data_IF_075097499949
#
_entry.id   IF_075097499949
#
_cell.length_a   1.000
_cell.length_b   1.000
_cell.length_c   1.000
_cell.angle_alpha   90.00
_cell.angle_beta   90.00
_cell.angle_gamma   90.00
#
_symmetry.space_group_name_H-M   'P 1'
#
loop_
_entity.id
_entity.type
_entity.pdbx_description
1 polymer ?
#
# COMPACT_ATOMS: atom_id res chain seq x y z
N UNK A 1 2.40 10.40 -0.63
CA UNK A 1 1.62 11.39 0.28
C UNK A 1 3.02 11.84 1.58
N UNK A 2 3.99 12.83 1.05
CA UNK A 2 5.07 13.51 1.73
C UNK A 2 4.54 13.99 3.61
N UNK A 3 3.60 14.84 3.49
CA UNK A 3 3.01 15.47 4.76
C UNK A 3 2.99 14.31 5.62
N UNK A 4 2.58 13.49 5.10
CA UNK A 4 2.06 11.92 5.89
C UNK A 4 3.59 11.76 6.59
N UNK A 5 4.57 11.21 5.64
CA UNK A 5 5.30 10.66 5.58
C UNK A 5 6.18 11.85 6.81
N UNK A 6 6.28 13.25 6.33
CA UNK A 6 7.46 13.97 7.22
C UNK A 6 6.67 13.92 8.96
N UNK A 7 5.28 14.04 9.13
CA UNK A 7 4.47 14.42 10.27
C UNK A 7 4.66 12.80 11.14
N UNK A 8 4.65 11.31 10.53
CA UNK A 8 5.28 10.43 10.72
C UNK A 8 6.73 10.35 11.71
N UNK A 9 7.58 10.72 10.66
CA UNK A 9 8.99 10.75 11.25
C UNK A 9 9.32 12.02 12.31
N UNK A 10 9.01 13.22 12.48
CA UNK A 10 8.68 13.97 13.45
C UNK A 10 7.67 13.62 14.54
N UNK A 11 7.10 12.70 14.84
CA UNK A 11 6.84 12.07 15.91
C UNK A 11 7.70 11.24 16.15
N UNK A 12 8.12 10.38 15.38
CA UNK A 12 8.58 8.94 16.02
C UNK A 12 10.39 9.63 16.19
N UNK A 13 10.73 10.75 16.43
CA UNK A 13 12.17 11.64 16.81
C UNK A 13 11.53 12.45 18.17
N UNK A 14 10.16 12.29 18.62
CA UNK A 14 9.64 12.74 19.62
C UNK A 14 9.33 11.69 20.81
N UNK A 15 9.34 10.59 20.62
CA UNK A 15 9.60 9.23 21.44
C UNK A 15 10.55 8.99 21.95
N UNK A 16 11.09 8.97 23.46
CA UNK A 16 11.54 8.79 24.36
C UNK A 16 11.67 7.21 24.10
N UNK A 17 12.28 6.20 23.28
CA UNK A 17 12.31 4.65 22.96
C UNK A 17 12.54 4.09 21.64
N UNK A 18 12.42 3.02 21.35
CA UNK A 18 12.39 2.29 19.93
C UNK A 18 10.96 3.00 19.16
N UNK A 19 11.27 3.21 17.74
CA UNK A 19 10.48 3.36 17.00
C UNK A 19 11.09 2.89 15.85
N UNK A 20 9.64 2.54 14.97
CA UNK A 20 9.65 1.55 13.77
C UNK A 20 9.34 2.55 12.26
N UNK A 21 9.75 2.19 11.59
CA UNK A 21 9.10 3.09 10.06
C UNK A 21 9.18 1.84 8.93
N UNK A 22 8.21 2.04 8.43
CA UNK A 22 7.89 0.98 7.59
C UNK A 22 7.49 2.05 6.24
N UNK A 23 8.63 1.95 4.74
CA UNK A 23 8.21 2.82 3.97
C UNK A 23 8.05 2.33 2.81
N UNK A 24 6.70 2.64 1.93
CA UNK A 24 6.59 1.98 0.87
C UNK A 24 7.64 2.60 -0.05
N UNK A 25 8.64 2.33 -1.18
CA UNK A 25 9.12 2.88 -2.26
C UNK A 25 9.32 2.11 -3.43
N UNK A 26 8.45 2.34 -4.40
CA UNK A 26 8.61 1.52 -5.47
C UNK A 26 9.87 1.28 -6.63
N UNK A 27 10.39 0.20 -6.85
CA UNK A 27 11.29 0.17 -7.63
C UNK A 27 10.86 -0.25 -8.76
N UNK A 28 11.77 0.74 -10.03
CA UNK A 28 11.25 0.58 -11.19
C UNK A 28 11.82 -0.77 -12.07
N UNK A 29 13.21 -0.72 -11.69
CA UNK A 29 14.04 -1.55 -12.39
C UNK A 29 13.57 -2.99 -12.10
N UNK A 30 12.88 -3.49 -10.60
CA UNK A 30 12.66 -4.61 -9.89
C UNK A 30 10.86 -5.38 -10.14
N UNK A 31 10.09 -3.94 -9.94
CA UNK A 31 8.91 -4.32 -10.54
C UNK A 31 8.83 -4.19 -12.14
N UNK A 32 9.86 -3.31 -13.02
CA UNK A 32 9.55 -3.60 -14.34
C UNK A 32 8.08 -2.17 -14.91
N UNK A 33 8.37 -1.01 -14.60
CA UNK A 33 7.65 -0.10 -15.04
C UNK A 33 8.49 1.14 -15.02
N UNK A 34 7.66 2.23 -15.60
CA UNK A 34 8.16 3.25 -16.42
C UNK A 34 8.82 4.06 -15.25
N UNK A 35 9.73 4.94 -15.29
CA UNK A 35 10.64 6.03 -14.03
C UNK A 35 9.23 6.90 -13.87
N UNK A 36 8.73 7.48 -14.74
CA UNK A 36 7.78 8.70 -14.88
C UNK A 36 6.64 8.18 -13.69
N UNK A 37 6.47 7.36 -13.69
CA UNK A 37 5.32 6.41 -13.28
C UNK A 37 5.37 5.88 -11.81
N UNK A 38 6.24 6.16 -11.04
CA UNK A 38 6.92 5.65 -9.60
C UNK A 38 5.75 6.56 -8.68
N UNK A 39 5.42 7.72 -8.51
CA UNK A 39 4.30 8.08 -7.83
C UNK A 39 3.03 8.27 -8.10
N UNK A 40 2.54 7.39 -9.11
CA UNK A 40 1.38 7.27 -9.59
C UNK A 40 1.24 5.41 -8.83
N UNK A 41 2.47 4.77 -9.10
CA UNK A 41 2.50 3.40 -8.71
C UNK A 41 2.28 3.29 -6.85
N UNK A 42 3.08 4.34 -6.60
CA UNK A 42 3.02 4.45 -4.80
C UNK A 42 1.90 5.27 -4.32
N UNK A 43 1.01 5.46 -4.94
CA UNK A 43 -0.68 6.25 -4.93
C UNK A 43 -1.33 4.77 -4.90
N UNK A 44 -1.50 4.30 -6.21
CA UNK A 44 -2.31 3.27 -6.53
C UNK A 44 -2.23 2.41 -5.21
N UNK A 45 -0.53 2.23 -4.37
CA UNK A 45 -0.61 0.69 -3.70
C UNK A 45 -1.53 1.28 -2.47
N UNK A 46 -1.57 2.60 -2.19
CA UNK A 46 -2.50 3.31 -1.24
C UNK A 46 -4.00 2.98 -1.42
N UNK A 47 -4.29 3.56 -2.58
CA UNK A 47 -5.67 3.80 -3.19
C UNK A 47 -6.40 2.35 -3.14
N UNK A 48 -5.66 1.58 -3.80
CA UNK A 48 -6.17 -0.04 -3.62
C UNK A 48 -6.19 -0.97 -2.04
N UNK A 49 -6.03 -0.09 -1.11
CA UNK A 49 -6.08 -0.91 0.17
C UNK A 49 -4.65 -1.55 0.44
N UNK A 50 -3.97 -1.84 -0.13
CA UNK A 50 -2.62 -3.20 -0.46
C UNK A 50 -1.52 -2.51 0.47
N UNK A 51 -1.49 -1.16 0.33
CA UNK A 51 -1.01 -0.44 1.42
C UNK A 51 -1.32 0.73 2.55
N UNK A 52 -1.84 0.36 3.30
CA UNK A 52 -2.45 0.99 4.53
C UNK A 52 -1.28 1.77 4.94
N UNK A 53 -2.11 3.41 4.88
CA UNK A 53 -1.27 4.35 5.86
C UNK A 53 -1.71 4.35 7.14
N UNK A 54 -0.92 3.90 8.38
CA UNK A 54 -1.27 4.16 10.10
C UNK A 54 -0.11 4.03 11.03
N UNK A 55 -0.77 4.44 11.69
CA UNK A 55 0.31 4.77 13.51
C UNK A 55 -0.68 3.95 14.46
N UNK A 56 0.81 3.44 14.59
CA UNK A 56 0.25 2.42 15.81
C UNK A 56 1.30 3.01 17.38
N UNK A 57 0.56 2.82 18.19
CA UNK A 57 1.93 3.15 19.50
C UNK A 57 1.05 2.17 20.87
N UNK A 58 1.86 1.77 21.43
CA UNK A 58 1.66 0.82 22.80
C UNK A 58 0.65 -0.56 21.78
N UNK A 59 1.04 -0.59 21.38
CA UNK A 59 0.21 -1.75 20.40
C UNK A 59 -1.38 -1.48 19.68
N UNK A 60 -1.60 -0.34 19.88
CA UNK A 60 -3.12 0.14 19.29
C UNK A 60 -2.79 0.60 18.20
N UNK A 61 -3.67 0.81 17.11
CA UNK A 61 -3.94 1.91 15.57
C UNK A 61 -4.23 3.30 16.96
N UNK A 62 -3.39 4.33 16.47
CA UNK A 62 -3.88 5.51 16.74
C UNK A 62 -4.49 6.20 15.41
N UNK A 63 -3.85 6.02 14.45
CA UNK A 63 -4.14 7.02 13.41
C UNK A 63 -4.38 6.01 12.11
N UNK A 64 -5.29 6.53 10.98
CA UNK A 64 -5.41 5.47 9.90
C UNK A 64 -5.92 6.85 8.77
N UNK A 65 -5.35 6.55 7.46
CA UNK A 65 -5.63 7.34 6.20
C UNK A 65 -6.43 6.53 6.12
N UNK A 66 -8.32 7.60 5.75
CA UNK A 66 -8.83 6.77 5.33
C UNK A 66 -9.22 7.13 3.45
N UNK A 67 -9.98 5.82 2.56
CA UNK A 67 -9.88 5.62 1.43
C UNK A 67 -11.73 5.72 1.28
N UNK A 68 -12.14 6.91 0.88
CA UNK A 68 -13.57 6.85 0.57
C UNK A 68 -14.07 5.58 -1.11
N UNK A 69 -13.20 6.13 -1.64
CA UNK A 69 -14.03 4.98 -2.79
C UNK A 69 -12.50 4.27 -3.00
N UNK A 70 -11.79 3.24 -2.55
CA UNK A 70 -11.17 1.71 -2.92
C UNK A 70 -11.24 1.61 -4.27
N UNK A 71 -9.94 1.63 -5.01
CA UNK A 71 -9.87 1.15 -6.46
C UNK A 71 -9.73 -0.29 -6.68
N UNK A 72 -10.41 -1.29 -7.45
CA UNK A 72 -9.71 -1.93 -7.48
C UNK A 72 -8.26 -2.71 -7.70
N UNK A 73 -7.65 -3.79 -6.96
CA UNK A 73 -6.22 -4.21 -7.06
C UNK A 73 -5.39 -4.79 -8.25
N UNK A 74 -6.54 -5.05 -9.06
CA UNK A 74 -5.84 -5.25 -10.44
C UNK A 74 -5.46 -3.61 -11.39
N UNK A 75 -5.80 -2.26 -10.87
CA UNK A 75 -5.18 -1.60 -11.38
C UNK A 75 -3.81 -1.20 -10.72
N UNK A 76 -3.25 -1.45 -9.61
CA UNK A 76 -1.83 -1.80 -9.28
C UNK A 76 -1.07 -2.93 -10.04
N UNK A 77 -2.27 -3.93 -9.87
CA UNK A 77 -1.06 -5.01 -10.44
C UNK A 77 -1.02 -4.77 -12.15
N UNK A 78 -1.70 -4.49 -13.25
CA UNK A 78 -1.58 -4.06 -14.33
C UNK A 78 -0.19 -3.41 -14.51
N UNK A 79 -0.20 -2.32 -13.40
CA UNK A 79 1.33 -1.25 -13.94
C UNK A 79 2.33 -1.75 -13.86
N UNK A 80 2.50 -3.04 -13.70
CA UNK A 80 3.58 -3.74 -13.33
C UNK A 80 4.04 -4.81 -14.06
N UNK A 81 5.38 -5.16 -14.60
CA UNK A 81 5.49 -6.48 -15.66
C UNK A 81 5.78 -7.38 -14.28
N UNK A 82 6.28 -6.97 -13.09
CA UNK A 82 6.60 -8.25 -12.02
C UNK A 82 4.47 -9.39 -12.21
N UNK A 83 3.63 -8.46 -12.32
CA UNK A 83 2.49 -9.39 -11.93
C UNK A 83 1.86 -9.94 -13.43
N UNK A 84 2.21 -9.54 -14.36
CA UNK A 84 2.01 -9.66 -16.05
C UNK A 84 1.11 -11.56 -15.84
N UNK A 85 1.94 -12.11 -15.42
CA UNK A 85 1.83 -13.58 -15.30
C UNK A 85 0.81 -13.68 -14.85
N UNK A 86 0.03 -12.99 -13.84
CA UNK A 86 -1.60 -13.11 -13.14
C UNK A 86 -2.34 -12.96 -14.37
N UNK A 87 -2.10 -12.39 -14.99
CA UNK A 87 -3.26 -11.76 -16.32
C UNK A 87 -3.21 -12.47 -17.98
N UNK A 88 -2.22 -13.72 -17.45
CA UNK A 88 -2.04 -14.53 -18.79
C UNK A 88 -2.07 -16.44 -18.73
N UNK A 89 -1.68 -16.33 -17.67
CA UNK A 89 -1.89 -17.75 -16.56
C UNK A 89 -3.01 -18.05 -16.74
N UNK A 90 -3.28 -19.54 -16.68
CA UNK A 90 -4.32 -20.46 -16.69
C UNK A 90 -4.76 -20.62 -14.61
N UNK A 91 -5.94 -19.89 -14.06
CA UNK A 91 -6.17 -19.26 -12.84
C UNK A 91 -5.78 -18.40 -11.86
N UNK A 92 -5.15 -16.99 -12.99
CA UNK A 92 -4.20 -16.07 -12.69
C UNK A 92 -5.67 -14.98 -12.09
N UNK A 93 -6.87 -15.56 -12.26
CA UNK A 93 -8.19 -14.52 -12.00
C UNK A 93 -8.21 -14.60 -10.87
N UNK A 94 -8.11 -16.51 -10.05
CA UNK A 94 -8.20 -16.82 -8.54
C UNK A 94 -6.82 -16.11 -7.61
N UNK A 95 -5.93 -15.84 -8.38
CA UNK A 95 -5.10 -15.03 -7.85
C UNK A 95 -5.04 -13.96 -7.55
N UNK A 96 -5.36 -13.01 -8.59
CA UNK A 96 -6.01 -12.13 -8.55
C UNK A 96 -7.21 -11.61 -7.12
N UNK A 97 -8.20 -12.09 -7.37
CA UNK A 97 -9.23 -12.38 -6.19
C UNK A 97 -8.53 -12.87 -4.59
N UNK A 98 -7.48 -13.51 -4.66
CA UNK A 98 -6.49 -13.36 -3.08
C UNK A 98 -6.01 -12.55 -2.94
N UNK A 99 -5.61 -11.42 -3.83
CA UNK A 99 -4.93 -10.24 -3.42
C UNK A 99 -6.06 -9.09 -2.81
N UNK A 100 -7.43 -9.27 -4.09
CA UNK A 100 -8.16 -8.20 -3.49
C UNK A 100 -8.61 -8.43 -2.19
N UNK A 101 -8.74 -9.88 -1.39
CA UNK A 101 -9.22 -10.04 -0.65
C UNK A 101 -8.38 -9.99 0.81
N UNK A 102 -7.03 -10.12 0.41
CA UNK A 102 -5.94 -8.66 1.33
C UNK A 102 -6.04 -7.53 1.28
N UNK A 103 -6.89 -6.96 0.44
CA UNK A 103 -7.27 -5.11 0.68
C UNK A 103 -8.33 -5.73 1.68
N UNK A 104 -9.32 -6.12 0.91
CA UNK A 104 -10.57 -6.27 1.96
C UNK A 104 -10.43 -6.57 2.85
N UNK A 105 -9.45 -6.89 3.48
CA UNK A 105 -8.88 -7.26 4.81
C UNK A 105 -8.45 -6.32 5.59
N UNK A 106 -7.56 -5.42 4.91
CA UNK A 106 -6.89 -4.37 5.07
C UNK A 106 -7.77 -3.34 5.57
N UNK A 107 -8.90 -3.04 4.59
CA UNK A 107 -10.19 -2.21 4.85
C UNK A 107 -10.95 -2.49 6.18
N UNK A 108 -10.92 -3.69 6.72
CA UNK A 108 -11.88 -3.82 7.77
C UNK A 108 -10.99 -3.79 8.74
N UNK A 109 -9.58 -4.51 8.85
CA UNK A 109 -8.79 -4.34 9.71
C UNK A 109 -8.10 -3.68 10.49
N UNK A 110 -8.00 -2.12 9.52
CA UNK A 110 -7.49 -1.31 9.87
C UNK A 110 -8.45 -0.27 9.85
N UNK A 111 -9.84 -0.33 9.41
CA UNK A 111 -10.99 0.74 9.57
C UNK A 111 -10.72 1.95 7.91
N UNK A 112 -10.13 1.50 6.87
CA UNK A 112 -9.83 2.51 6.15
C UNK A 112 -11.05 2.63 4.77
N UNK A 113 -12.06 2.75 5.32
CA UNK A 113 -13.25 3.41 4.99
C UNK A 113 -14.32 4.00 5.92
#
# INVERSE_FOLDING_TARGET
YPRDMMRKVKKATEIVGPTYIHAHAPCTTGWGFDTSKTLEIAKLAVETCLWPLYEMENGEITQVRKIKNPRPVEEYLKTQKRFKHLFTMEGGEEEIKKIQAIADWNIEHFGLQ
#
